data_IF_172626609916
#
_entry.id   IF_172626609916
#
_cell.length_a   1.000
_cell.length_b   1.000
_cell.length_c   1.000
_cell.angle_alpha   90.00
_cell.angle_beta   90.00
_cell.angle_gamma   90.00
#
_symmetry.space_group_name_H-M   'P 1'
#
loop_
_entity.id
_entity.type
_entity.pdbx_description
1 polymer ?
#
# COMPACT_ATOMS: atom_id res chain seq x y z
N UNK A 1 0.68 -3.55 25.87
CA UNK A 1 -0.74 -2.37 26.24
C UNK A 1 -0.50 -2.20 24.85
N UNK A 2 0.70 -1.99 24.03
CA UNK A 2 0.67 -1.19 22.40
C UNK A 2 -0.24 -1.89 21.33
N UNK A 3 -0.16 -3.67 21.11
CA UNK A 3 -0.88 -4.14 20.63
C UNK A 3 -1.77 -3.91 19.80
N UNK A 4 -3.24 -3.23 21.23
CA UNK A 4 -4.29 -3.32 20.61
C UNK A 4 -4.57 -2.15 20.47
N UNK A 5 -3.88 -1.32 19.89
CA UNK A 5 -4.06 0.44 20.02
C UNK A 5 -3.58 0.10 17.97
N UNK A 6 -2.71 -0.67 17.77
CA UNK A 6 -2.44 -0.91 15.94
C UNK A 6 -3.59 -1.52 15.34
N UNK A 7 -4.11 -3.12 16.26
CA UNK A 7 -5.26 -3.75 15.85
C UNK A 7 -6.18 -2.87 15.92
N UNK A 8 -6.78 -1.52 16.85
CA UNK A 8 -7.66 -0.60 16.23
C UNK A 8 -7.55 0.22 15.05
N UNK A 9 -6.61 0.73 14.79
CA UNK A 9 -6.14 1.33 13.89
C UNK A 9 -6.20 0.90 12.84
N UNK A 10 -6.20 -0.44 12.53
CA UNK A 10 -6.29 -1.07 11.35
C UNK A 10 -7.84 -1.41 11.40
N UNK A 11 -8.10 -1.82 12.15
CA UNK A 11 -9.79 -1.99 12.17
C UNK A 11 -10.82 -0.82 11.53
N UNK A 12 -10.49 0.45 12.19
CA UNK A 12 -11.15 1.54 11.79
C UNK A 12 -10.48 1.75 10.53
N UNK A 13 -9.17 1.65 9.86
CA UNK A 13 -8.85 1.49 8.62
C UNK A 13 -9.66 0.95 7.99
N UNK A 14 -10.11 0.00 7.96
CA UNK A 14 -11.20 -1.03 7.28
C UNK A 14 -11.81 -0.84 7.04
N UNK A 15 -12.70 -0.43 8.09
CA UNK A 15 -14.00 0.44 8.14
C UNK A 15 -14.21 1.31 7.43
N UNK A 16 -13.38 2.31 7.59
CA UNK A 16 -13.39 3.64 6.92
C UNK A 16 -13.25 3.43 5.04
N UNK A 17 -12.40 2.72 4.89
CA UNK A 17 -12.48 1.78 3.48
C UNK A 17 -13.47 1.56 2.78
N UNK A 18 -13.88 0.23 3.78
CA UNK A 18 -15.25 -0.34 3.77
C UNK A 18 -16.48 0.62 3.29
N UNK A 19 -16.74 1.74 4.29
CA UNK A 19 -18.20 2.60 4.11
C UNK A 19 -17.73 3.51 2.97
N UNK A 20 -16.76 4.17 2.30
CA UNK A 20 -16.42 4.43 1.31
C UNK A 20 -16.38 4.22 -0.04
N UNK A 21 -16.16 2.95 0.11
CA UNK A 21 -16.37 2.57 -1.19
C UNK A 21 -17.72 1.73 -1.48
N UNK A 22 -18.32 1.29 -0.18
CA UNK A 22 -20.05 1.55 -0.51
C UNK A 22 -20.86 2.42 -0.48
N UNK A 23 -20.38 3.52 -0.10
CA UNK A 23 -21.36 5.08 -0.47
C UNK A 23 -20.76 5.93 -2.07
N UNK A 24 -19.20 5.16 -2.25
CA UNK A 24 -18.89 5.68 -3.62
C UNK A 24 -19.91 5.65 -4.71
N UNK A 25 -20.79 6.75 -5.15
CA UNK A 25 -21.45 6.60 -6.22
C UNK A 25 -20.70 6.30 -7.43
N UNK A 26 -19.43 6.79 -7.83
CA UNK A 26 -19.09 6.57 -9.12
C UNK A 26 -18.36 5.05 -9.18
N UNK A 27 -17.89 4.28 -8.12
CA UNK A 27 -17.75 2.94 -7.89
C UNK A 27 -19.36 1.64 -8.33
N UNK A 28 -20.28 2.31 -7.65
CA UNK A 28 -21.65 2.05 -8.08
C UNK A 28 -21.81 1.55 -9.21
N UNK A 29 -21.91 3.13 -10.11
CA UNK A 29 -22.08 3.26 -11.52
C UNK A 29 -21.09 2.20 -11.76
N UNK A 30 -20.35 1.91 -11.85
CA UNK A 30 -19.55 1.31 -12.86
C UNK A 30 -19.50 -0.30 -12.46
N UNK A 31 -19.80 -0.89 -11.33
CA UNK A 31 -20.22 -1.74 -10.93
C UNK A 31 -22.06 -2.31 -11.54
N UNK A 32 -22.66 -1.13 -11.68
CA UNK A 32 -24.34 -1.44 -12.47
C UNK A 32 -23.86 -1.45 -13.82
N UNK A 33 -22.96 -0.52 -14.67
CA UNK A 33 -23.00 -1.06 -16.00
C UNK A 33 -22.26 -2.12 -16.13
N UNK A 34 -21.41 -2.84 -15.25
CA UNK A 34 -20.72 -4.34 -15.68
C UNK A 34 -21.84 -5.29 -15.50
N UNK A 35 -23.22 -5.41 -14.66
CA UNK A 35 -24.32 -6.07 -14.06
C UNK A 35 -25.32 -5.97 -15.51
N UNK A 36 -25.74 -4.50 -16.16
CA UNK A 36 -26.32 -4.20 -16.85
C UNK A 36 -25.96 -4.81 -18.55
N UNK A 37 -24.73 -4.97 -18.61
CA UNK A 37 -24.08 -6.02 -19.41
C UNK A 37 -24.11 -7.45 -19.22
N UNK A 38 -24.92 -8.23 -18.06
CA UNK A 38 -25.86 -9.28 -17.99
C UNK A 38 -24.45 -10.27 -16.77
N UNK A 39 -23.09 -9.43 -16.51
CA UNK A 39 -22.18 -9.93 -15.73
C UNK A 39 -22.63 -10.32 -13.76
N UNK A 40 -22.85 -11.14 -13.20
CA UNK A 40 -22.80 -10.93 -11.61
C UNK A 40 -21.50 -10.49 -11.34
N UNK A 41 -21.47 -9.54 -10.12
CA UNK A 41 -20.25 -9.15 -9.86
C UNK A 41 -20.38 -8.69 -7.97
N UNK A 42 -19.23 -9.41 -7.67
CA UNK A 42 -18.63 -9.19 -6.18
C UNK A 42 -17.10 -8.38 -6.01
N UNK A 43 -17.42 -7.69 -5.16
CA UNK A 43 -15.76 -6.81 -4.88
C UNK A 43 -15.37 -7.12 -3.61
N UNK A 44 -14.03 -8.09 -3.55
CA UNK A 44 -13.08 -8.77 -2.82
C UNK A 44 -11.82 -7.53 -2.88
N UNK A 45 -11.67 -6.58 -1.57
CA UNK A 45 -10.48 -6.24 -1.31
C UNK A 45 -9.54 -6.15 -0.34
N UNK A 46 -8.57 -6.45 -1.02
CA UNK A 46 -6.93 -6.82 -0.32
C UNK A 46 -6.20 -6.16 -0.17
N UNK A 47 -6.33 -4.86 0.79
CA UNK A 47 -5.30 -3.94 1.13
C UNK A 47 -4.38 -4.55 2.09
N UNK A 48 -2.69 -3.82 1.63
CA UNK A 48 -1.77 -4.51 2.62
C UNK A 48 -1.09 -3.18 3.08
N UNK A 49 -1.15 -3.16 4.45
CA UNK A 49 -0.63 -1.83 4.97
C UNK A 49 0.07 -1.97 6.03
N UNK A 50 1.32 -1.00 5.40
CA UNK A 50 3.06 -1.35 6.21
C UNK A 50 2.78 -0.19 7.35
N UNK A 51 3.36 -0.10 8.22
CA UNK A 51 3.06 0.60 9.82
C UNK A 51 4.53 0.95 10.37
N UNK A 52 5.29 2.03 10.10
CA UNK A 52 6.50 2.45 11.26
C UNK A 52 6.04 2.96 12.38
N UNK A 53 6.20 2.68 13.58
CA UNK A 53 6.48 3.63 14.67
C UNK A 53 7.48 4.48 14.84
N UNK A 54 7.92 5.62 14.53
CA UNK A 54 8.83 6.77 14.67
C UNK A 54 8.97 6.77 16.02
N UNK A 55 10.86 5.76 15.52
CA UNK A 55 11.13 6.82 17.12
C UNK A 55 11.12 8.62 17.10
N UNK A 56 11.28 9.08 18.22
CA UNK A 56 10.79 10.99 18.15
C UNK A 56 11.74 11.40 17.55
N UNK A 57 11.55 12.04 16.39
CA UNK A 57 11.87 13.35 16.23
C UNK A 57 12.80 13.55 14.65
N UNK A 58 12.02 14.31 13.92
CA UNK A 58 12.73 14.86 12.51
C UNK A 58 13.46 13.83 11.32
N UNK A 59 12.46 12.78 10.76
CA UNK A 59 13.06 13.02 9.54
C UNK A 59 11.51 13.16 8.40
N UNK A 60 11.36 14.52 7.81
CA UNK A 60 10.98 14.71 6.59
C UNK A 60 10.23 13.78 5.77
N UNK A 61 9.51 12.98 6.32
CA UNK A 61 8.67 11.71 4.78
C UNK A 61 8.08 12.95 3.87
N UNK A 62 8.72 13.57 3.40
CA UNK A 62 8.12 14.33 2.29
C UNK A 62 7.77 13.17 1.54
N UNK A 63 6.79 13.38 0.70
CA UNK A 63 6.63 11.97 -0.63
C UNK A 63 7.36 13.21 -1.79
N UNK A 64 8.19 12.91 -1.52
CA UNK A 64 8.65 13.80 -2.77
C UNK A 64 8.48 13.00 -4.40
N UNK A 65 7.50 13.34 -4.93
CA UNK A 65 7.26 12.93 -6.41
C UNK A 65 7.86 13.92 -7.27
N UNK A 66 9.34 14.03 -7.39
CA UNK A 66 9.86 15.18 -8.11
C UNK A 66 11.24 15.65 -7.74
N UNK A 67 12.32 14.47 -7.36
CA UNK A 67 13.61 15.24 -7.64
C UNK A 67 14.12 13.91 -7.71
N UNK A 68 15.08 14.45 -9.71
CA UNK A 68 16.00 13.70 -10.16
C UNK A 68 17.60 13.51 -9.37
N UNK A 69 17.76 13.33 -7.99
CA UNK A 69 18.82 12.98 -7.37
C UNK A 69 19.30 11.61 -7.59
N UNK A 70 20.01 10.69 -7.88
CA UNK A 70 20.51 9.41 -8.14
C UNK A 70 20.41 9.12 -6.27
N UNK A 71 19.36 8.31 -6.43
CA UNK A 71 19.23 7.68 -5.08
C UNK A 71 20.04 6.41 -4.87
N UNK A 72 21.71 6.69 -4.11
CA UNK A 72 22.16 5.90 -3.89
C UNK A 72 21.86 4.87 -3.35
N UNK A 73 21.80 3.91 -4.57
CA UNK A 73 21.22 2.16 -3.26
C UNK A 73 22.50 1.65 -2.83
N UNK A 74 22.35 1.66 -1.66
CA UNK A 74 23.42 1.20 -0.62
C UNK A 74 23.01 -0.63 -0.21
N UNK A 75 23.51 -1.08 -1.21
CA UNK A 75 23.67 -2.57 -1.21
C UNK A 75 24.95 -2.77 -0.31
N UNK A 76 24.52 -4.34 0.71
CA UNK A 76 24.68 -5.20 1.83
C UNK A 76 25.69 -6.06 0.59
N UNK A 77 26.83 -7.12 1.15
CA UNK A 77 27.45 -7.95 0.45
C UNK A 77 26.45 -8.96 0.47
N UNK A 78 25.24 -9.17 1.28
CA UNK A 78 24.78 -10.13 1.07
C UNK A 78 23.16 -10.23 0.16
N UNK A 79 23.12 -8.50 0.10
CA UNK A 79 21.80 -8.23 -0.91
C UNK A 79 22.59 -8.59 -2.56
N UNK A 80 23.81 -8.35 -3.01
CA UNK A 80 24.55 -8.91 -3.97
C UNK A 80 24.91 -9.94 -4.47
N UNK A 81 24.59 -10.49 -3.01
CA UNK A 81 24.53 -12.27 -3.54
C UNK A 81 23.65 -12.57 -3.72
N UNK A 82 21.81 -12.01 -3.47
CA UNK A 82 20.80 -12.03 -3.77
C UNK A 82 20.55 -11.93 -5.11
N UNK A 83 20.69 -10.68 -5.37
CA UNK A 83 20.69 -10.38 -6.58
C UNK A 83 20.85 -10.97 -7.82
N UNK A 84 22.15 -11.28 -7.76
CA UNK A 84 23.10 -12.58 -8.28
C UNK A 84 22.34 -13.44 -8.71
N UNK A 85 22.04 -14.36 -7.79
CA UNK A 85 21.02 -15.37 -7.73
C UNK A 85 19.60 -15.43 -8.39
N UNK A 86 19.33 -13.95 -8.59
CA UNK A 86 18.38 -14.35 -9.25
C UNK A 86 18.64 -13.12 -10.74
N UNK A 87 19.86 -13.26 -11.01
CA UNK A 87 20.25 -12.74 -12.32
C UNK A 87 20.45 -11.36 -12.66
N UNK A 88 19.60 -10.20 -11.84
CA UNK A 88 19.59 -9.04 -11.92
C UNK A 88 21.09 -8.50 -11.75
N UNK A 89 21.52 -8.15 -13.03
CA UNK A 89 22.96 -7.34 -13.11
C UNK A 89 23.23 -5.58 -11.51
N UNK A 90 23.77 -5.68 -11.18
CA UNK A 90 24.34 -4.92 -10.09
C UNK A 90 25.52 -4.04 -10.30
N UNK A 91 25.18 -3.78 -11.92
CA UNK A 91 26.14 -2.17 -12.05
C UNK A 91 25.91 -1.11 -11.95
#
# INVERSE_FOLDING_TARGET
MQESDIKRLMKNLGEAINETLAESPKINERLQEIRDAGYEVFLVIEAKIGFSKNPGERQSTELDFGSEEPVRLRLSADDVKFLKSLKIAVD
#
